data_IF_535301019745
#
_entry.id   IF_535301019745
#
_cell.length_a   1.000
_cell.length_b   1.000
_cell.length_c   1.000
_cell.angle_alpha   90.00
_cell.angle_beta   90.00
_cell.angle_gamma   90.00
#
_symmetry.space_group_name_H-M   'P 1'
#
loop_
_entity.id
_entity.type
_entity.pdbx_description
1 polymer ?
#
# COMPACT_ATOMS: atom_id res chain seq x y z
N UNK A 1 -47.42 -25.98 -33.41
CA UNK A 1 -46.05 -25.66 -32.54
C UNK A 1 -46.30 -26.31 -31.13
N UNK A 2 -45.57 -27.56 -30.77
CA UNK A 2 -45.78 -28.36 -30.02
C UNK A 2 -45.83 -28.39 -28.61
N UNK A 3 -46.46 -28.31 -27.61
CA UNK A 3 -46.47 -28.30 -25.97
C UNK A 3 -45.31 -28.05 -25.61
N UNK A 4 -44.27 -29.33 -25.76
CA UNK A 4 -42.84 -29.12 -25.54
C UNK A 4 -41.84 -28.37 -25.78
N UNK A 5 -42.27 -28.00 -26.98
CA UNK A 5 -41.17 -26.47 -27.86
C UNK A 5 -41.63 -25.28 -26.70
N UNK A 6 -42.36 -25.17 -26.48
CA UNK A 6 -43.07 -23.72 -25.57
C UNK A 6 -42.45 -23.85 -24.28
N UNK A 7 -42.53 -25.11 -23.39
CA UNK A 7 -41.81 -25.61 -22.24
C UNK A 7 -40.36 -25.21 -22.38
N UNK A 8 -39.63 -25.62 -23.06
CA UNK A 8 -38.14 -25.59 -23.36
C UNK A 8 -37.87 -24.09 -23.62
N UNK A 9 -38.56 -23.42 -24.57
CA UNK A 9 -37.98 -21.76 -24.09
C UNK A 9 -38.60 -21.00 -23.04
N UNK A 10 -39.57 -21.48 -22.18
CA UNK A 10 -39.72 -20.60 -21.01
C UNK A 10 -38.87 -21.37 -19.94
N UNK A 11 -38.00 -22.57 -19.96
CA UNK A 11 -37.06 -23.13 -19.28
C UNK A 11 -35.83 -22.64 -18.98
N UNK A 12 -35.60 -22.60 -20.60
CA UNK A 12 -34.42 -21.48 -21.19
C UNK A 12 -34.57 -20.07 -20.70
N UNK A 13 -35.32 -19.76 -20.76
CA UNK A 13 -35.80 -17.92 -20.27
C UNK A 13 -35.68 -17.91 -18.56
N UNK A 14 -36.00 -18.88 -18.16
CA UNK A 14 -36.07 -18.64 -16.49
C UNK A 14 -34.83 -18.90 -15.90
N UNK A 15 -33.92 -19.82 -16.92
CA UNK A 15 -33.09 -19.96 -16.30
C UNK A 15 -31.93 -18.80 -16.83
N UNK A 16 -32.13 -18.63 -17.68
CA UNK A 16 -31.23 -17.12 -18.20
C UNK A 16 -31.69 -15.84 -17.25
N UNK A 17 -32.53 -15.90 -16.57
CA UNK A 17 -33.11 -14.83 -16.09
C UNK A 17 -32.60 -15.42 -14.21
N UNK A 18 -32.12 -16.09 -14.02
CA UNK A 18 -32.04 -16.70 -12.49
C UNK A 18 -30.61 -16.18 -12.94
N UNK A 19 -29.98 -16.81 -13.91
CA UNK A 19 -28.72 -16.45 -13.98
C UNK A 19 -27.99 -15.16 -13.81
N UNK A 20 -28.65 -14.46 -14.76
CA UNK A 20 -28.77 -12.84 -14.61
C UNK A 20 -28.80 -12.17 -13.37
N UNK A 21 -29.93 -12.32 -12.88
CA UNK A 21 -29.81 -12.12 -11.16
C UNK A 21 -28.91 -12.69 -10.42
N UNK A 22 -28.29 -13.70 -10.61
CA UNK A 22 -27.23 -14.40 -9.55
C UNK A 22 -25.83 -13.78 -9.82
N UNK A 23 -25.83 -13.24 -11.30
CA UNK A 23 -24.47 -12.16 -11.19
C UNK A 23 -24.24 -10.91 -11.32
N UNK A 24 -25.71 -10.47 -11.38
CA UNK A 24 -26.11 -9.08 -10.59
C UNK A 24 -25.64 -9.22 -9.36
N UNK A 25 -26.66 -10.03 -8.55
CA UNK A 25 -25.98 -10.31 -6.97
C UNK A 25 -24.65 -10.28 -6.13
N UNK A 26 -24.23 -11.10 -7.05
CA UNK A 26 -22.49 -10.98 -6.45
C UNK A 26 -22.40 -9.85 -6.95
N UNK A 27 -22.01 -9.02 -8.14
CA UNK A 27 -20.96 -7.66 -8.16
C UNK A 27 -21.86 -6.88 -7.12
N UNK A 28 -23.02 -6.31 -7.01
CA UNK A 28 -22.90 -5.61 -6.11
C UNK A 28 -22.79 -6.02 -4.56
N UNK A 29 -23.04 -7.22 -3.96
CA UNK A 29 -22.69 -7.53 -2.90
C UNK A 29 -21.05 -7.46 -2.79
N UNK A 30 -20.52 -7.76 -3.81
CA UNK A 30 -18.93 -7.59 -3.23
C UNK A 30 -18.22 -6.06 -3.20
N UNK A 31 -19.29 -5.05 -4.18
CA UNK A 31 -19.23 -3.48 -3.46
C UNK A 31 -19.40 -3.13 -2.56
N UNK A 32 -20.26 -3.46 -2.09
CA UNK A 32 -20.56 -3.06 -0.67
C UNK A 32 -19.92 -4.01 0.38
N UNK A 33 -19.72 -5.03 0.78
CA UNK A 33 -18.73 -5.62 1.38
C UNK A 33 -17.65 -4.46 1.11
N UNK A 34 -16.73 -4.22 0.26
CA UNK A 34 -15.71 -3.56 -0.27
C UNK A 34 -15.74 -2.43 0.69
N UNK A 35 -16.64 -1.44 0.39
CA UNK A 35 -17.43 0.05 1.11
C UNK A 35 -17.46 -0.57 2.56
N UNK A 36 -18.36 -1.12 2.98
CA UNK A 36 -17.72 -1.54 4.61
C UNK A 36 -16.83 -1.96 5.06
N UNK A 37 -15.79 -2.55 4.30
CA UNK A 37 -14.49 -2.45 5.03
C UNK A 37 -13.73 -1.34 4.73
N UNK A 38 -14.03 0.11 3.94
CA UNK A 38 -13.30 0.91 3.63
C UNK A 38 -13.86 1.56 4.95
N UNK A 39 -14.96 1.71 4.83
CA UNK A 39 -15.43 2.78 6.16
C UNK A 39 -15.22 2.01 7.53
N UNK A 40 -14.88 1.27 8.02
CA UNK A 40 -14.42 0.30 8.97
C UNK A 40 -13.35 0.58 9.19
N UNK A 41 -12.22 0.56 8.30
CA UNK A 41 -10.56 0.82 8.38
C UNK A 41 -10.91 2.51 8.73
N UNK A 42 -11.23 3.05 7.96
CA UNK A 42 -11.53 4.69 8.27
C UNK A 42 -12.22 5.32 9.55
N UNK A 43 -13.12 4.27 10.16
CA UNK A 43 -13.47 4.51 11.27
C UNK A 43 -12.08 4.24 12.40
N UNK A 44 -11.37 2.69 12.27
CA UNK A 44 -10.04 2.62 13.15
C UNK A 44 -9.25 3.24 13.17
N UNK A 45 -8.76 4.31 11.91
CA UNK A 45 -7.93 5.07 11.51
C UNK A 45 -8.26 6.44 12.93
N UNK A 46 -9.51 6.97 12.65
CA UNK A 46 -9.90 7.89 13.67
C UNK A 46 -9.96 7.25 15.14
N UNK A 47 -10.02 6.27 15.31
CA UNK A 47 -9.91 5.96 16.65
C UNK A 47 -8.31 6.14 17.04
N UNK A 48 -7.12 5.33 16.31
CA UNK A 48 -6.30 5.88 16.70
C UNK A 48 -5.48 7.17 16.89
N UNK A 49 -5.95 8.19 15.89
CA UNK A 49 -5.63 9.55 16.06
C UNK A 49 -6.25 10.48 17.66
N UNK A 50 -7.36 9.87 17.53
CA UNK A 50 -7.79 9.90 18.79
C UNK A 50 -7.27 9.30 20.06
N UNK A 51 -6.58 8.20 20.46
CA UNK A 51 -6.16 7.77 21.32
C UNK A 51 -4.70 8.47 21.55
N UNK A 52 -4.04 8.53 19.97
CA UNK A 52 -2.97 9.01 20.27
C UNK A 52 -2.55 10.95 20.67
N UNK A 53 -3.72 11.54 20.17
CA UNK A 53 -4.28 12.78 20.50
C UNK A 53 -4.29 12.95 22.17
N UNK A 54 -5.02 11.86 22.73
CA UNK A 54 -5.18 11.76 24.62
C UNK A 54 -3.90 11.51 25.08
N UNK A 55 -2.90 10.43 24.58
CA UNK A 55 -1.71 10.02 25.09
C UNK A 55 -0.71 11.10 24.86
N UNK A 56 -0.67 12.19 23.90
CA UNK A 56 0.13 13.01 24.03
C UNK A 56 0.15 14.43 25.04
N UNK A 57 -1.74 14.67 25.58
CA UNK A 57 -1.78 15.18 26.58
C UNK A 57 -1.76 14.49 28.08
N UNK A 58 -1.84 13.74 27.83
CA UNK A 58 -1.99 12.56 29.51
C UNK A 58 -0.46 13.00 30.12
N UNK A 59 0.95 13.15 29.41
CA UNK A 59 2.27 13.16 30.51
C UNK A 59 2.33 11.86 30.49
N UNK A 60 1.60 10.62 30.86
CA UNK A 60 2.01 9.03 31.34
C UNK A 60 2.83 8.03 30.20
N UNK A 61 3.39 8.96 29.11
CA UNK A 61 4.02 8.29 28.17
C UNK A 61 4.94 9.13 27.47
N UNK A 62 6.56 7.85 26.94
CA UNK A 62 7.46 9.05 26.57
C UNK A 62 6.71 9.29 25.52
N UNK A 63 7.02 10.75 25.29
CA UNK A 63 7.07 11.24 24.10
C UNK A 63 7.74 12.15 23.23
N UNK A 64 8.35 11.84 21.76
CA UNK A 64 9.16 12.35 21.06
C UNK A 64 8.98 13.70 21.20
N UNK A 65 10.24 14.51 20.41
CA UNK A 65 10.59 15.75 20.91
C UNK A 65 9.47 16.80 20.05
N UNK A 66 8.41 16.00 19.06
CA UNK A 66 7.77 16.35 18.45
C UNK A 66 6.30 16.56 19.31
N UNK A 67 6.07 15.53 20.25
CA UNK A 67 5.27 15.48 21.54
C UNK A 67 3.76 14.77 20.65
N UNK A 68 4.31 13.36 19.90
CA UNK A 68 3.89 12.62 20.12
C UNK A 68 4.31 11.24 21.10
N UNK A 69 3.87 10.11 20.93
CA UNK A 69 4.02 8.87 21.80
C UNK A 69 4.97 8.38 20.93
N UNK A 70 6.29 7.63 21.26
CA UNK A 70 7.18 7.33 20.24
C UNK A 70 6.75 5.50 19.44
N UNK A 71 5.92 4.96 20.32
CA UNK A 71 4.91 4.03 20.25
C UNK A 71 3.92 3.71 20.29
N UNK A 72 3.12 2.61 19.59
CA UNK A 72 1.69 2.33 19.76
C UNK A 72 1.56 1.28 20.86
N UNK A 73 0.89 1.49 22.20
CA UNK A 73 0.14 0.44 22.70
C UNK A 73 -0.48 -0.13 22.47
N UNK A 74 -0.93 -1.54 22.23
CA UNK A 74 -2.09 -2.13 22.13
C UNK A 74 -3.36 -1.72 23.46
N UNK A 75 -3.10 -1.85 24.65
CA UNK A 75 -3.15 -1.79 26.03
C UNK A 75 -4.15 -0.35 25.81
N UNK A 76 -4.11 0.27 25.30
CA UNK A 76 -4.47 1.90 25.46
C UNK A 76 -5.76 1.76 25.05
N UNK A 77 -6.20 0.44 24.08
CA UNK A 77 -7.54 0.27 23.56
C UNK A 77 -8.23 -0.60 24.48
N UNK A 78 -7.93 -0.93 25.58
CA UNK A 78 -8.37 -1.73 26.36
C UNK A 78 -8.98 -3.12 26.34
N UNK A 79 -8.31 -3.52 25.20
CA UNK A 79 -8.60 -5.23 24.64
C UNK A 79 -9.25 -5.32 23.42
N UNK A 80 -9.57 -3.87 23.02
CA UNK A 80 -9.95 -3.60 21.14
C UNK A 80 -9.43 -3.15 20.52
N UNK A 81 -8.31 -3.51 19.86
CA UNK A 81 -7.63 -2.27 19.21
C UNK A 81 -8.19 -1.90 17.88
N UNK A 82 -7.90 -0.94 17.31
CA UNK A 82 -8.47 -0.61 15.80
C UNK A 82 -8.23 -1.93 15.18
N UNK A 83 -8.74 -2.13 13.97
CA UNK A 83 -8.69 -3.55 12.90
C UNK A 83 -8.47 -3.04 11.67
N UNK A 84 -7.48 -3.42 11.02
CA UNK A 84 -7.54 -3.01 9.02
C UNK A 84 -8.73 -3.91 8.75
N UNK A 85 -10.09 -3.75 8.24
CA UNK A 85 -10.85 -4.59 7.67
C UNK A 85 -10.53 -4.83 6.50
N UNK A 86 -9.75 -4.29 5.96
CA UNK A 86 -8.89 -4.52 4.11
C UNK A 86 -8.06 -5.51 4.34
N UNK A 87 -7.77 -5.89 5.14
CA UNK A 87 -6.56 -7.03 5.05
C UNK A 87 -6.93 -7.97 6.11
N UNK A 88 -6.18 -9.17 6.36
CA UNK A 88 -6.45 -10.29 7.03
C UNK A 88 -5.76 -10.02 8.72
N UNK A 89 -6.59 -10.86 9.37
CA UNK A 89 -5.94 -10.25 10.96
C UNK A 89 -4.36 -10.86 11.75
N UNK A 90 -4.51 -11.74 10.56
CA UNK A 90 -2.87 -12.72 11.33
C UNK A 90 -1.57 -12.02 10.57
N UNK A 91 -1.35 -10.92 10.82
CA UNK A 91 -0.40 -9.61 10.11
C UNK A 91 -0.27 -8.83 11.27
N UNK A 92 1.14 -8.39 11.36
CA UNK A 92 1.84 -7.44 12.35
C UNK A 92 1.10 -6.34 12.58
N UNK A 93 0.29 -6.03 13.30
CA UNK A 93 -0.67 -4.68 13.69
C UNK A 93 -0.22 -3.22 12.95
N UNK A 94 0.82 -2.31 14.01
CA UNK A 94 1.10 -1.41 13.36
C UNK A 94 2.55 -1.67 13.10
N UNK A 95 3.18 -0.91 12.40
CA UNK A 95 4.97 -0.44 11.85
C UNK A 95 4.91 0.79 12.80
N UNK A 96 5.82 0.92 13.04
CA UNK A 96 6.86 2.52 13.76
C UNK A 96 7.62 2.81 12.74
N UNK A 97 7.25 4.13 11.88
CA UNK A 97 8.25 4.60 11.17
C UNK A 97 9.64 4.84 11.93
N UNK A 98 11.00 4.60 10.79
CA UNK A 98 12.22 4.39 11.45
C UNK A 98 12.73 6.31 11.60
N UNK A 99 13.39 6.62 12.01
CA UNK A 99 14.14 8.11 11.90
C UNK A 99 14.48 8.30 10.12
N UNK A 100 14.93 7.03 9.64
CA UNK A 100 15.21 7.48 8.38
C UNK A 100 13.86 8.24 7.33
N UNK A 101 12.88 7.19 7.90
CA UNK A 101 11.08 7.62 7.29
C UNK A 101 10.36 9.03 8.30
N UNK A 102 11.06 9.19 9.09
CA UNK A 102 10.66 11.03 10.32
C UNK A 102 9.76 11.55 9.01
N UNK A 103 10.45 12.19 7.98
CA UNK A 103 9.87 13.07 7.13
C UNK A 103 9.03 12.32 6.05
N UNK A 104 8.76 10.88 6.14
CA UNK A 104 7.45 10.79 5.15
C UNK A 104 6.36 10.56 5.60
N UNK A 105 5.26 11.27 5.32
CA UNK A 105 3.55 11.09 5.22
C UNK A 105 2.49 10.20 4.82
N UNK A 106 3.76 9.14 4.15
CA UNK A 106 3.12 7.76 3.77
C UNK A 106 4.01 6.96 3.64
N UNK A 107 4.13 5.34 4.20
CA UNK A 107 5.15 4.19 4.14
C UNK A 107 5.35 4.13 3.11
N UNK A 108 6.62 3.92 2.74
CA UNK A 108 7.51 3.29 1.39
C UNK A 108 6.17 2.42 0.67
N UNK A 109 6.11 1.14 1.33
CA UNK A 109 4.93 0.20 0.67
C UNK A 109 3.87 0.48 1.07
N UNK A 110 2.97 1.15 0.59
CA UNK A 110 1.75 1.33 0.64
C UNK A 110 0.49 0.55 0.97
N UNK A 111 0.90 -0.51 -0.02
CA UNK A 111 -0.31 -1.90 -0.35
C UNK A 111 0.82 -3.55 0.78
N UNK A 112 0.06 -3.78 0.91
CA UNK A 112 0.24 -5.24 2.14
C UNK A 112 0.28 -6.24 0.79
N UNK A 113 1.79 -6.52 0.97
CA UNK A 113 1.95 -7.49 -0.45
C UNK A 113 2.56 -8.77 -0.23
N UNK A 114 2.98 -8.70 1.74
CA UNK A 114 2.72 -10.56 2.18
C UNK A 114 2.34 -10.29 3.41
N UNK A 115 1.63 -11.37 4.16
CA UNK A 115 1.70 -11.41 5.28
C UNK A 115 2.41 -10.65 6.80
N UNK A 116 3.75 -10.72 6.53
CA UNK A 116 4.60 -10.04 7.11
C UNK A 116 4.60 -8.35 7.55
N UNK A 117 3.82 -7.89 6.45
CA UNK A 117 3.72 -6.46 6.37
C UNK A 117 2.33 -6.12 7.23
N UNK A 118 2.84 -4.97 8.19
CA UNK A 118 1.94 -4.93 8.89
C UNK A 118 0.61 -3.75 8.40
N UNK A 119 -0.73 -4.12 9.34
CA UNK A 119 -1.97 -3.50 8.80
C UNK A 119 -1.61 -1.99 8.75
N UNK A 120 -1.06 -1.46 9.64
CA UNK A 120 -1.27 0.39 9.82
C UNK A 120 0.51 0.33 9.90
N UNK A 121 0.56 1.62 9.56
CA UNK A 121 2.38 2.05 9.57
C UNK A 121 1.68 3.41 10.70
N UNK A 122 2.60 4.02 11.55
CA UNK A 122 2.82 4.94 12.25
C UNK A 122 3.78 6.00 12.32
N UNK A 123 3.91 7.38 12.13
CA UNK A 123 5.47 8.16 11.90
C UNK A 123 4.68 8.96 13.39
N UNK A 124 5.83 8.62 14.11
CA UNK A 124 5.59 9.20 15.82
C UNK A 124 6.43 10.80 15.85
N UNK A 125 7.20 11.00 14.22
CA UNK A 125 8.09 12.26 14.05
C UNK A 125 6.68 13.30 13.66
N UNK A 126 5.83 12.95 12.79
CA UNK A 126 4.55 13.82 12.49
C UNK A 126 3.08 13.23 13.05
N UNK A 127 2.60 12.16 14.14
CA UNK A 127 2.04 12.30 14.49
C UNK A 127 0.74 11.52 13.56
N UNK A 128 0.80 11.04 12.36
CA UNK A 128 0.32 10.45 11.05
C UNK A 128 0.00 8.49 11.28
N UNK A 129 -1.03 8.38 11.25
CA UNK A 129 -1.14 6.91 10.97
C UNK A 129 -1.96 6.87 9.73
N UNK A 130 -1.21 5.53 9.22
CA UNK A 130 -1.66 4.96 8.12
C UNK A 130 -2.36 3.84 7.73
N UNK A 131 -3.51 3.35 7.23
CA UNK A 131 -3.60 2.08 6.86
C UNK A 131 -3.15 1.45 5.49
N UNK A 132 -2.71 0.57 5.45
CA UNK A 132 -1.90 -0.25 4.16
C UNK A 132 -3.22 -0.56 3.71
N UNK A 133 -3.21 -1.23 2.28
CA UNK A 133 -4.15 -1.48 1.60
C UNK A 133 -3.45 -2.86 1.15
N UNK A 134 -4.58 -3.87 0.73
CA UNK A 134 -4.72 -5.07 0.00
C UNK A 134 -3.99 -4.59 -1.43
N UNK A 135 -3.19 -5.36 -1.93
CA UNK A 135 -3.18 -5.29 -3.54
C UNK A 135 -3.84 -5.70 -4.58
N UNK A 136 -4.95 -4.97 -5.23
CA UNK A 136 -5.48 -4.94 -6.05
C UNK A 136 -5.11 -5.53 -7.65
N UNK A 137 -6.02 -5.71 -8.74
CA UNK A 137 -5.22 -6.13 -9.71
C UNK A 137 -4.49 -5.44 -10.35
N UNK A 138 -4.57 -4.28 -10.20
CA UNK A 138 -3.43 -3.07 -10.35
C UNK A 138 -3.04 -2.35 -9.41
N UNK A 139 -1.94 -1.64 -10.30
CA UNK A 139 -1.39 -0.77 -9.20
C UNK A 139 -2.01 0.37 -9.03
N UNK A 140 -3.02 1.17 -10.20
CA UNK A 140 -3.67 2.34 -10.34
C UNK A 140 -5.45 1.94 -8.93
N UNK A 141 -5.70 0.83 -9.11
CA UNK A 141 -6.52 0.72 -7.97
C UNK A 141 -6.64 -0.02 -7.29
N UNK A 142 -5.66 0.13 -6.89
CA UNK A 142 -4.30 -0.04 -5.12
C UNK A 142 -4.26 1.18 -4.40
N UNK A 143 -3.56 2.13 -5.34
CA UNK A 143 -3.28 3.49 -5.21
C UNK A 143 -4.63 4.19 -4.80
N UNK A 144 -5.71 3.83 -5.64
CA UNK A 144 -6.91 4.89 -5.45
C UNK A 144 -7.44 4.31 -4.11
N UNK A 145 -7.96 2.83 -4.03
CA UNK A 145 -8.48 2.62 -2.70
C UNK A 145 -7.38 2.87 -1.53
N UNK A 146 -6.43 3.09 -1.60
CA UNK A 146 -5.21 3.53 -0.86
C UNK A 146 -5.43 5.49 -0.18
N UNK A 147 -5.59 6.22 -1.41
CA UNK A 147 -6.14 6.99 -0.94
C UNK A 147 -7.19 7.45 -0.95
N UNK A 148 -8.48 6.73 -1.24
CA UNK A 148 -9.81 7.19 0.01
C UNK A 148 -9.49 6.43 1.09
N UNK A 149 -8.90 5.39 1.54
CA UNK A 149 -9.03 5.18 2.89
C UNK A 149 -8.05 5.97 3.68
N UNK A 150 -6.94 6.62 3.17
CA UNK A 150 -5.94 7.22 4.32
C UNK A 150 -6.58 8.87 4.05
N UNK A 151 -7.43 9.41 2.81
CA UNK A 151 -7.92 10.62 2.68
C UNK A 151 -6.57 11.14 2.21
N UNK A 152 -6.09 10.75 0.83
CA UNK A 152 -4.37 11.26 0.62
C UNK A 152 -4.30 11.09 -1.01
N UNK A 153 -3.60 11.76 -1.54
CA UNK A 153 -3.05 12.02 -3.11
C UNK A 153 -2.20 11.27 -3.28
N UNK A 154 -1.03 10.15 -2.61
CA UNK A 154 -0.21 9.64 -3.35
C UNK A 154 -0.44 9.37 -4.99
N UNK A 155 0.99 9.48 -5.30
CA UNK A 155 0.99 9.27 -7.42
C UNK A 155 1.20 7.60 -7.33
N UNK A 156 1.94 6.76 -6.43
CA UNK A 156 2.20 5.83 -6.32
C UNK A 156 1.88 4.87 -5.08
N UNK A 157 1.51 3.62 -5.41
CA UNK A 157 1.09 2.17 -4.41
C UNK A 157 2.72 2.48 -3.71
N UNK A 158 3.46 2.21 -4.38
CA UNK A 158 5.25 2.18 -3.91
C UNK A 158 5.70 3.63 -3.70
N UNK A 159 6.49 3.76 -2.60
CA UNK A 159 7.33 5.07 -2.42
C UNK A 159 8.92 4.32 -3.18
N UNK A 160 9.47 6.00 -3.94
CA UNK A 160 10.41 6.10 -4.77
C UNK A 160 10.92 4.34 -5.46
N UNK A 161 10.41 4.42 -6.41
CA UNK A 161 10.90 3.43 -7.45
C UNK A 161 11.40 2.22 -6.94
N UNK A 162 10.48 1.14 -6.97
CA UNK A 162 10.32 -0.17 -6.96
C UNK A 162 11.75 -0.63 -8.63
N UNK A 163 12.47 -1.01 -8.51
CA UNK A 163 13.05 -1.46 -9.97
C UNK A 163 12.11 -1.72 -10.31
N UNK A 164 11.47 -1.34 -11.78
CA UNK A 164 10.32 -2.12 -12.24
C UNK A 164 11.02 -3.92 -11.98
N UNK A 165 10.50 -4.60 -11.98
CA UNK A 165 10.44 -6.11 -12.07
C UNK A 165 10.91 -6.80 -13.09
N UNK A 166 10.32 -5.84 -14.03
CA UNK A 166 11.48 -6.34 -15.44
C UNK A 166 12.59 -6.43 -15.06
N UNK A 167 13.48 -5.67 -14.55
CA UNK A 167 14.64 -5.38 -14.91
C UNK A 167 15.60 -6.47 -14.24
N UNK A 168 14.78 -7.19 -12.43
CA UNK A 168 15.46 -7.99 -11.97
C UNK A 168 15.75 -9.61 -12.82
N UNK A 169 14.29 -9.22 -13.36
CA UNK A 169 14.00 -10.59 -13.85
C UNK A 169 14.70 -11.16 -15.47
N UNK A 170 14.96 -10.27 -16.69
CA UNK A 170 15.53 -10.06 -17.59
C UNK A 170 16.54 -9.42 -17.91
N UNK A 171 17.34 -8.70 -16.82
CA UNK A 171 18.75 -8.05 -17.20
C UNK A 171 18.20 -7.22 -17.71
N UNK A 172 19.43 -6.16 -18.16
CA UNK A 172 19.49 -4.78 -19.17
C UNK A 172 18.92 -5.87 -20.16
N UNK A 173 18.47 -5.00 -21.03
CA UNK A 173 18.39 -5.62 -22.55
C UNK A 173 19.60 -5.49 -22.98
N UNK A 174 20.44 -6.15 -23.77
CA UNK A 174 21.73 -5.96 -23.94
C UNK A 174 21.41 -5.55 -25.97
N UNK A 175 22.21 -4.56 -26.05
CA UNK A 175 22.36 -4.06 -27.54
C UNK A 175 21.50 -2.97 -27.50
N UNK A 176 22.22 -1.82 -27.23
CA UNK A 176 22.44 -0.46 -28.48
C UNK A 176 23.40 0.03 -28.02
N UNK A 177 24.60 -0.15 -27.65
CA UNK A 177 25.96 0.13 -27.88
C UNK A 177 26.98 -0.11 -28.70
N UNK A 178 26.01 0.29 -29.73
CA UNK A 178 27.62 -0.02 -31.58
C UNK A 178 27.41 1.42 -31.74
N UNK A 179 28.59 1.68 -32.18
CA UNK A 179 29.04 3.10 -32.67
C UNK A 179 29.21 4.21 -32.45
N UNK A 180 30.52 4.38 -31.45
CA UNK A 180 31.21 5.57 -31.50
C UNK A 180 32.70 5.37 -31.79
N UNK A 181 33.16 5.59 -33.21
CA UNK A 181 34.38 5.10 -33.55
C UNK A 181 35.30 5.91 -32.94
N UNK A 182 36.45 5.45 -32.31
CA UNK A 182 37.67 5.67 -31.92
C UNK A 182 38.48 6.45 -33.23
N UNK A 183 38.50 7.30 -32.62
CA UNK A 183 39.58 8.64 -33.61
C UNK A 183 40.97 8.78 -32.83
N UNK A 184 41.88 7.91 -32.67
CA UNK A 184 43.36 8.32 -32.31
C UNK A 184 43.77 9.75 -31.74
N UNK A 185 43.74 10.30 -30.74
CA UNK A 185 44.71 11.33 -29.98
C UNK A 185 45.63 10.87 -28.99
N UNK A 186 47.11 11.07 -29.87
CA UNK A 186 48.28 10.44 -29.55
C UNK A 186 48.82 11.40 -27.97
N UNK A 187 49.69 10.12 -27.62
CA UNK A 187 50.42 10.61 -26.19
C UNK A 187 50.89 11.89 -26.16
N UNK A 188 50.75 12.63 -24.18
CA UNK A 188 51.28 13.57 -23.89
C UNK A 188 52.36 12.77 -22.75
N UNK A 189 53.79 12.74 -22.93
CA UNK A 189 54.32 12.25 -22.02
C UNK A 189 54.10 12.88 -20.29
N UNK A 190 55.32 11.53 -19.27
CA UNK A 190 54.86 11.59 -17.72
C UNK A 190 56.06 12.81 -16.91
N UNK A 191 55.49 13.71 -16.66
CA UNK A 191 56.34 14.12 -15.40
C UNK A 191 57.10 13.60 -14.06
N UNK A 192 58.10 13.33 -13.93
CA UNK A 192 58.82 12.78 -12.73
C UNK A 192 58.77 13.22 -11.48
N UNK A 193 58.11 12.98 -10.03
CA UNK A 193 57.93 13.85 -9.23
C UNK A 193 59.46 13.55 -8.59
N UNK A 194 60.09 14.78 -8.09
CA UNK A 194 61.45 14.72 -7.45
C UNK A 194 61.21 15.42 -6.01
N UNK A 195 61.51 14.54 -4.94
CA UNK A 195 61.30 14.80 -3.29
C UNK A 195 61.72 15.71 -2.64
N UNK A 196 61.63 15.45 -1.62
CA UNK A 196 61.42 16.86 -0.37
C UNK A 196 62.48 16.65 0.51
N UNK A 197 63.51 17.99 0.67
CA UNK A 197 64.24 18.08 1.81
C UNK A 197 63.74 19.22 2.76
#
# INVERSE_FOLDING_TARGET
>A
MTKSLRRAVDLSTILAAVALTAVLGWHFSGQFRRDQSVHATQESLRAFEKMLAMRSAAKDTALTKTGWPATIDVTWFAGAPPLNSLLTPDRPWVEVATPEEAHMRDPNTRAAVSYQTASFWYNPYLGIVRARVPYEFNDEKSRELYNQVNSTSVASIYGTEMPRFEEAIFGPPAELAGSRTEVAGASTEPEPVEQPE
#
